data_IF_251136057435
#
_entry.id   IF_251136057435
#
_cell.length_a   1.000
_cell.length_b   1.000
_cell.length_c   1.000
_cell.angle_alpha   90.00
_cell.angle_beta   90.00
_cell.angle_gamma   90.00
#
_symmetry.space_group_name_H-M   'P 1'
#
loop_
_entity.id
_entity.type
_entity.pdbx_description
1 polymer ?
#
# COMPACT_ATOMS: atom_id res chain seq x y z
N UNK A 1 -45.70 -52.64 -16.26
CA UNK A 1 -45.84 -50.77 -15.80
C UNK A 1 -44.46 -50.34 -15.38
N UNK A 2 -43.69 -49.84 -16.23
CA UNK A 2 -42.30 -49.34 -15.40
C UNK A 2 -41.57 -48.03 -15.86
N UNK A 3 -41.85 -47.86 -17.10
CA UNK A 3 -41.17 -46.61 -17.87
C UNK A 3 -41.20 -44.96 -17.53
N UNK A 4 -42.51 -45.12 -16.34
CA UNK A 4 -42.87 -43.45 -16.06
C UNK A 4 -41.88 -42.83 -15.12
N UNK A 5 -41.10 -44.15 -13.95
CA UNK A 5 -40.12 -43.76 -12.73
C UNK A 5 -38.67 -43.14 -13.58
N UNK A 6 -38.35 -43.82 -14.66
CA UNK A 6 -37.11 -43.40 -14.90
C UNK A 6 -37.20 -42.48 -15.93
N UNK A 7 -37.90 -41.99 -16.45
CA UNK A 7 -38.01 -40.55 -17.55
C UNK A 7 -38.07 -39.16 -15.94
N UNK A 8 -38.87 -39.57 -15.24
CA UNK A 8 -39.09 -38.84 -14.21
C UNK A 8 -37.36 -38.35 -13.41
N UNK A 9 -36.74 -39.55 -12.82
CA UNK A 9 -35.42 -39.34 -12.63
C UNK A 9 -34.02 -39.13 -13.71
N UNK A 10 -34.88 -39.48 -15.08
CA UNK A 10 -33.54 -38.48 -16.18
C UNK A 10 -33.95 -36.80 -15.77
N UNK A 11 -35.28 -36.39 -15.83
CA UNK A 11 -35.45 -34.96 -15.83
C UNK A 11 -34.92 -34.23 -14.70
N UNK A 12 -34.96 -34.93 -13.59
CA UNK A 12 -34.58 -34.61 -12.16
C UNK A 12 -33.50 -34.19 -12.14
N UNK A 13 -32.47 -35.27 -13.01
CA UNK A 13 -30.76 -35.41 -12.91
C UNK A 13 -30.46 -34.33 -14.19
N UNK A 14 -31.09 -33.98 -14.86
CA UNK A 14 -31.15 -32.77 -15.79
C UNK A 14 -30.98 -31.53 -15.42
N UNK A 15 -32.06 -31.62 -14.79
CA UNK A 15 -32.05 -30.07 -13.78
C UNK A 15 -31.25 -30.00 -12.57
N UNK A 16 -30.51 -31.29 -12.35
CA UNK A 16 -30.00 -30.81 -11.31
C UNK A 16 -28.36 -30.35 -11.93
N UNK A 17 -28.25 -31.26 -13.08
CA UNK A 17 -26.35 -30.60 -13.51
C UNK A 17 -27.10 -29.15 -14.37
N UNK A 18 -27.87 -28.62 -14.62
CA UNK A 18 -28.32 -27.16 -14.89
C UNK A 18 -27.90 -26.49 -14.40
N UNK A 19 -28.47 -26.71 -12.64
CA UNK A 19 -28.38 -25.96 -11.71
C UNK A 19 -26.90 -25.54 -11.52
N UNK A 20 -25.86 -26.79 -11.39
CA UNK A 20 -24.68 -26.46 -11.03
C UNK A 20 -24.22 -25.64 -12.17
N UNK A 21 -24.47 -26.37 -13.30
CA UNK A 21 -23.79 -25.36 -14.91
C UNK A 21 -23.72 -23.94 -14.51
N UNK A 22 -25.07 -23.58 -14.04
CA UNK A 22 -25.66 -22.25 -13.62
C UNK A 22 -24.32 -21.46 -12.09
N UNK A 23 -24.63 -22.24 -11.31
CA UNK A 23 -24.29 -21.79 -10.05
C UNK A 23 -22.71 -21.49 -10.38
N UNK A 24 -22.19 -22.51 -10.96
CA UNK A 24 -20.88 -22.81 -11.72
C UNK A 24 -20.16 -20.92 -12.58
N UNK A 25 -20.94 -20.64 -13.29
CA UNK A 25 -20.97 -19.67 -14.35
C UNK A 25 -20.87 -18.63 -13.23
N UNK A 26 -22.09 -18.38 -12.09
CA UNK A 26 -21.82 -17.01 -11.69
C UNK A 26 -21.10 -16.68 -10.98
N UNK A 27 -20.22 -18.11 -10.22
CA UNK A 27 -19.34 -18.04 -9.49
C UNK A 27 -18.12 -17.42 -10.89
N UNK A 28 -17.43 -18.08 -11.38
CA UNK A 28 -16.91 -17.46 -12.59
C UNK A 28 -16.38 -16.62 -13.28
N UNK A 29 -17.78 -15.78 -13.45
CA UNK A 29 -18.33 -13.94 -13.92
C UNK A 29 -17.86 -13.48 -12.99
N UNK A 30 -18.31 -14.03 -11.31
CA UNK A 30 -17.77 -13.04 -10.23
C UNK A 30 -16.50 -13.16 -10.22
N UNK A 31 -15.75 -13.93 -9.91
CA UNK A 31 -13.95 -14.30 -9.94
C UNK A 31 -13.35 -13.51 -10.89
N UNK A 32 -13.78 -13.93 -12.09
CA UNK A 32 -13.38 -12.71 -13.39
C UNK A 32 -13.61 -11.36 -13.11
N UNK A 33 -14.37 -11.27 -12.38
CA UNK A 33 -14.63 -9.71 -11.83
C UNK A 33 -13.72 -9.13 -10.98
N UNK A 34 -13.78 -9.83 -10.07
CA UNK A 34 -12.76 -9.77 -9.16
C UNK A 34 -11.43 -9.57 -9.34
N UNK A 35 -11.26 -10.54 -10.27
CA UNK A 35 -9.47 -10.69 -10.71
C UNK A 35 -9.46 -9.29 -11.58
N UNK A 36 -10.41 -8.53 -12.16
CA UNK A 36 -9.82 -7.45 -12.85
C UNK A 36 -10.08 -6.15 -12.13
N UNK A 37 -10.93 -6.11 -11.03
CA UNK A 37 -11.17 -5.26 -10.51
C UNK A 37 -9.72 -4.85 -9.10
N UNK A 38 -9.21 -6.43 -8.93
CA UNK A 38 -7.73 -6.46 -8.11
C UNK A 38 -6.69 -5.51 -9.28
N UNK A 39 -6.47 -6.44 -10.61
CA UNK A 39 -5.53 -5.64 -11.29
C UNK A 39 -5.76 -4.04 -11.62
N UNK A 40 -7.07 -3.62 -11.42
CA UNK A 40 -6.96 -2.13 -11.73
C UNK A 40 -6.65 -1.39 -10.22
N UNK A 41 -7.02 -2.10 -9.21
CA UNK A 41 -6.71 -1.68 -8.45
C UNK A 41 -5.07 -1.68 -8.11
N UNK A 42 -4.13 -2.62 -8.11
CA UNK A 42 -3.25 -2.68 -7.84
C UNK A 42 -2.36 -1.76 -9.02
N UNK A 43 -3.06 -1.83 -10.02
CA UNK A 43 -2.26 -0.94 -10.96
C UNK A 43 -2.31 0.60 -10.48
N UNK A 44 -3.74 1.33 -10.23
CA UNK A 44 -3.63 2.68 -9.73
C UNK A 44 -2.87 2.73 -8.16
N UNK A 45 -2.75 1.46 -7.89
CA UNK A 45 -1.52 1.50 -6.71
C UNK A 45 -0.31 2.19 -6.93
N UNK A 46 0.27 1.26 -7.88
CA UNK A 46 1.75 1.61 -8.53
C UNK A 46 1.54 2.82 -9.14
N UNK A 47 0.81 3.23 -10.35
CA UNK A 47 0.88 4.87 -10.38
C UNK A 47 0.79 6.01 -9.42
N UNK A 48 -0.15 5.89 -7.96
CA UNK A 48 -0.19 6.65 -7.31
C UNK A 48 1.25 6.33 -6.39
N UNK A 49 2.12 5.27 -6.39
CA UNK A 49 3.20 5.27 -6.05
C UNK A 49 4.35 5.99 -6.54
N UNK A 50 4.49 5.81 -8.23
CA UNK A 50 4.95 6.81 -8.85
C UNK A 50 4.87 7.72 -9.12
N UNK A 51 3.59 8.30 -9.19
CA UNK A 51 3.45 10.23 -8.69
C UNK A 51 4.20 10.68 -7.69
N UNK A 52 3.63 9.89 -6.40
CA UNK A 52 4.31 9.98 -4.84
C UNK A 52 6.03 10.25 -4.94
N UNK A 53 6.49 9.70 -5.84
CA UNK A 53 8.19 9.49 -6.04
C UNK A 53 8.09 10.69 -6.82
N UNK A 54 7.66 11.24 -8.10
CA UNK A 54 7.71 12.33 -9.00
C UNK A 54 7.38 13.70 -8.28
N UNK A 55 6.44 13.80 -7.35
CA UNK A 55 5.96 14.67 -6.45
C UNK A 55 7.16 15.15 -5.62
N UNK A 56 7.86 13.80 -5.17
CA UNK A 56 9.04 14.37 -4.20
C UNK A 56 9.89 14.88 -4.80
N UNK A 57 10.73 14.48 -6.08
CA UNK A 57 11.54 15.23 -6.92
C UNK A 57 11.46 16.95 -7.18
N UNK A 58 9.83 16.81 -7.64
CA UNK A 58 9.58 18.13 -7.82
C UNK A 58 10.06 19.09 -6.11
N UNK A 59 9.57 18.62 -5.62
CA UNK A 59 9.38 19.05 -3.92
C UNK A 59 10.63 19.07 -3.70
N UNK A 60 11.82 18.76 -4.17
CA UNK A 60 13.15 18.89 -3.60
C UNK A 60 13.85 20.13 -4.57
N UNK A 61 13.00 19.86 -6.11
CA UNK A 61 13.74 21.29 -6.48
C UNK A 61 13.32 22.28 -6.25
N UNK A 62 11.60 22.54 -6.25
CA UNK A 62 11.46 23.56 -5.22
C UNK A 62 12.14 23.90 -4.16
N UNK A 63 12.34 23.51 -3.30
CA UNK A 63 13.64 23.59 -2.05
C UNK A 63 14.31 24.01 -2.45
N UNK A 64 15.37 23.23 -3.12
CA UNK A 64 16.94 23.58 -3.53
C UNK A 64 16.62 25.23 -4.71
N UNK A 65 15.61 25.62 -4.96
CA UNK A 65 15.51 27.15 -5.61
C UNK A 65 15.03 28.12 -4.65
N UNK A 66 14.31 27.49 -3.35
CA UNK A 66 14.07 28.40 -2.59
C UNK A 66 15.69 28.37 -1.69
N UNK A 67 16.17 27.44 -1.39
CA UNK A 67 17.34 27.68 -1.12
C UNK A 67 18.77 28.78 -1.46
N UNK A 68 18.97 28.41 -2.55
CA UNK A 68 19.50 29.31 -3.41
C UNK A 68 19.32 31.21 -3.50
N UNK A 69 17.87 30.83 -3.32
CA UNK A 69 17.94 32.45 -3.41
C UNK A 69 18.53 33.27 -1.66
N UNK A 70 18.41 31.87 -1.01
CA UNK A 70 18.70 32.38 0.58
C UNK A 70 20.48 33.08 0.41
N UNK A 71 20.82 31.87 -0.77
CA UNK A 71 22.76 31.93 -1.06
C UNK A 71 22.47 33.51 -2.06
N UNK A 72 22.02 33.75 -2.70
CA UNK A 72 21.60 35.20 -3.10
C UNK A 72 21.23 36.59 -2.28
N UNK A 73 21.57 36.05 -0.73
CA UNK A 73 21.11 37.12 -0.03
C UNK A 73 19.73 37.86 0.36
N UNK A 74 18.48 37.02 0.01
CA UNK A 74 17.48 37.04 0.41
C UNK A 74 17.35 37.00 1.65
N UNK A 75 16.41 37.59 2.66
CA UNK A 75 16.02 37.12 3.65
C UNK A 75 14.75 36.50 3.87
N UNK A 76 14.08 35.90 4.91
CA UNK A 76 12.99 35.03 4.92
C UNK A 76 11.99 35.42 4.15
N UNK A 77 11.42 36.76 4.88
CA UNK A 77 10.43 37.55 4.69
C UNK A 77 10.46 38.07 3.18
N UNK A 78 11.11 38.11 2.37
CA UNK A 78 11.11 38.49 1.36
C UNK A 78 11.42 36.81 0.01
N UNK A 79 11.98 36.38 0.44
CA UNK A 79 11.64 34.99 -0.32
C UNK A 79 10.00 34.45 -0.08
N UNK A 80 9.41 34.48 1.08
CA UNK A 80 8.10 34.31 1.16
C UNK A 80 7.10 35.09 0.65
N UNK A 81 7.39 36.69 0.59
CA UNK A 81 6.90 37.52 -0.47
C UNK A 81 6.56 37.62 -1.76
N UNK A 82 8.20 37.39 -2.13
CA UNK A 82 8.30 37.04 -3.65
C UNK A 82 7.61 35.71 -4.14
N UNK A 83 7.58 34.60 -3.17
CA UNK A 83 7.09 33.14 -3.74
C UNK A 83 5.27 33.19 -3.65
N UNK A 84 4.79 33.66 -2.43
CA UNK A 84 3.45 33.70 -1.72
C UNK A 84 3.45 32.28 -1.08
N UNK A 85 4.32 32.67 -0.43
CA UNK A 85 4.63 30.91 0.64
C UNK A 85 4.02 31.58 1.74
N UNK A 86 3.49 30.37 2.86
CA UNK A 86 3.53 30.85 4.07
C UNK A 86 4.59 29.96 4.54
N UNK A 87 4.72 30.81 6.14
CA UNK A 87 6.14 30.70 6.51
C UNK A 87 6.15 29.34 6.96
N UNK A 88 4.66 28.46 7.09
CA UNK A 88 5.16 26.91 7.52
C UNK A 88 5.52 26.18 6.37
N UNK A 89 5.28 26.64 5.39
CA UNK A 89 5.66 25.91 3.88
C UNK A 89 6.91 26.66 3.64
N UNK A 90 7.41 27.36 3.60
CA UNK A 90 8.79 27.48 3.47
C UNK A 90 9.44 26.49 4.24
N UNK A 91 9.15 26.69 5.83
CA UNK A 91 9.96 25.62 6.57
C UNK A 91 9.99 24.25 6.21
N UNK A 92 8.96 24.24 5.67
CA UNK A 92 8.90 22.07 5.02
C UNK A 92 9.90 22.20 3.84
N UNK A 93 10.12 23.22 2.74
CA UNK A 93 10.51 23.10 1.77
C UNK A 93 12.00 22.94 1.89
N UNK A 94 12.77 24.10 2.99
CA UNK A 94 13.86 24.31 3.35
C UNK A 94 14.01 22.91 4.31
N UNK A 95 13.74 22.21 4.90
CA UNK A 95 13.74 20.73 5.30
C UNK A 95 13.59 20.11 4.65
N UNK A 96 14.12 20.03 3.13
CA UNK A 96 13.82 18.80 2.45
C UNK A 96 15.14 18.78 1.89
N UNK A 97 16.11 20.12 1.81
CA UNK A 97 17.17 20.55 1.09
C UNK A 97 18.50 20.12 2.31
N UNK A 98 18.04 20.18 3.42
CA UNK A 98 18.74 20.27 5.03
C UNK A 98 18.84 18.78 4.69
N UNK A 99 20.18 18.27 4.48
CA UNK A 99 20.63 16.47 4.66
C UNK A 99 20.42 16.24 6.33
N UNK A 100 19.29 15.62 6.38
CA UNK A 100 18.76 14.96 7.77
C UNK A 100 19.62 13.95 8.23
N UNK A 101 20.33 14.40 9.35
CA UNK A 101 21.51 13.37 9.88
C UNK A 101 20.73 12.32 10.53
N UNK A 102 21.31 11.40 9.95
CA UNK A 102 20.05 9.71 10.32
C UNK A 102 20.54 9.74 12.18
N UNK A 103 19.09 9.39 12.43
CA UNK A 103 18.93 9.58 14.00
C UNK A 103 19.35 7.88 13.99
N UNK A 104 20.22 8.08 14.87
CA UNK A 104 20.57 6.43 15.59
C UNK A 104 19.39 6.15 16.21
N UNK A 105 18.88 4.70 15.70
CA UNK A 105 18.08 4.42 16.78
C UNK A 105 18.80 3.19 17.45
N UNK A 106 18.29 3.83 18.87
CA UNK A 106 18.80 3.11 19.92
C UNK A 106 19.13 1.50 19.65
N UNK A 107 19.94 0.48 19.85
CA UNK A 107 19.57 -1.23 20.10
C UNK A 107 18.56 -1.58 20.35
N UNK A 108 18.39 -2.08 19.77
CA UNK A 108 17.03 -3.09 20.03
C UNK A 108 17.68 -3.70 20.96
N UNK A 109 17.23 -4.14 22.29
CA UNK A 109 17.20 -5.07 23.34
C UNK A 109 17.09 -6.23 22.79
N UNK A 110 17.92 -7.22 22.44
CA UNK A 110 17.60 -8.80 22.32
C UNK A 110 16.98 -9.05 23.62
N UNK A 111 15.92 -9.98 23.82
CA UNK A 111 15.71 -10.67 25.18
C UNK A 111 17.22 -12.01 25.34
N UNK A 112 18.14 -11.44 25.64
CA UNK A 112 18.98 -12.58 26.30
C UNK A 112 17.77 -13.28 27.03
N UNK A 113 17.80 -14.38 27.00
CA UNK A 113 17.70 -15.71 27.69
C UNK A 113 17.40 -15.03 29.18
N UNK A 114 16.28 -16.00 29.73
CA UNK A 114 16.26 -16.35 31.62
C UNK A 114 15.52 -17.52 31.38
N UNK A 115 17.04 -18.43 31.68
CA UNK A 115 15.81 -19.47 32.69
C UNK A 115 16.22 -21.04 32.46
N UNK A 116 17.22 -21.50 31.64
CA UNK A 116 17.11 -23.43 31.80
C UNK A 116 17.13 -23.78 33.01
N UNK A 117 15.98 -24.25 34.19
CA UNK A 117 16.33 -24.69 35.32
C UNK A 117 16.97 -26.38 35.10
N UNK A 118 18.05 -26.52 35.88
CA UNK A 118 18.87 -28.13 36.31
C UNK A 118 17.94 -28.22 37.03
N UNK A 119 16.44 -29.45 36.76
CA UNK A 119 16.58 -30.54 38.09
C UNK A 119 17.64 -31.34 38.20
N UNK A 120 18.51 -31.00 38.77
CA UNK A 120 19.26 -32.26 39.20
C UNK A 120 18.56 -32.90 40.61
N UNK A 121 18.82 -34.62 40.04
CA UNK A 121 18.22 -35.55 40.52
C UNK A 121 19.23 -35.89 42.02
N UNK A 122 19.12 -36.48 43.13
CA UNK A 122 18.98 -37.39 44.13
C UNK A 122 20.76 -37.23 44.51
N UNK A 123 20.95 -37.87 45.81
CA UNK A 123 21.04 -39.14 46.02
C UNK A 123 19.18 -39.71 46.92
#
# INVERSE_FOLDING_TARGET
MATKQTGKKLDARERARLARTRVDQVRAERDAKIEVTLAEFFTAGDERDTLIAQLAVVENTIGHSVEYLFTLGENASQVANLLDLDPKEMKRLRGLTTPTEPVLSPPRASPADTNSHPVHARP
#
